data_IF_905621628834
#
_entry.id   IF_905621628834
#
_cell.length_a   1.000
_cell.length_b   1.000
_cell.length_c   1.000
_cell.angle_alpha   90.00
_cell.angle_beta   90.00
_cell.angle_gamma   90.00
#
_symmetry.space_group_name_H-M   'P 1'
#
loop_
_entity.id
_entity.type
_entity.pdbx_description
1 polymer ?
#
# COMPACT_ATOMS: atom_id res chain seq x y z
N UNK A 1 -18.53 3.15 15.29
CA UNK A 1 -17.07 2.95 15.57
C UNK A 1 -15.98 4.33 15.40
N UNK A 2 -15.79 4.93 16.63
CA UNK A 2 -15.07 5.89 16.32
C UNK A 2 -13.46 5.73 16.03
N UNK A 3 -12.60 4.47 16.87
CA UNK A 3 -11.48 4.55 16.89
C UNK A 3 -11.51 2.93 16.68
N UNK A 4 -9.82 2.81 15.68
CA UNK A 4 -9.38 1.10 15.45
C UNK A 4 -9.55 0.37 16.31
N UNK A 5 -9.14 0.44 17.47
CA UNK A 5 -9.29 -0.30 18.97
C UNK A 5 -10.30 -0.78 18.86
N UNK A 6 -12.01 -0.16 18.54
CA UNK A 6 -12.65 -0.31 19.68
C UNK A 6 -13.74 -1.47 18.78
N UNK A 7 -12.84 -2.03 17.68
CA UNK A 7 -13.36 -3.24 16.47
C UNK A 7 -12.99 -4.59 17.06
N UNK A 8 -14.19 -4.68 17.70
CA UNK A 8 -13.91 -6.51 18.57
C UNK A 8 -13.10 -7.07 17.82
N UNK A 9 -13.60 -7.31 16.14
CA UNK A 9 -13.32 -8.11 15.60
C UNK A 9 -11.76 -7.91 14.89
N UNK A 10 -10.85 -7.26 15.33
CA UNK A 10 -10.04 -6.87 14.68
C UNK A 10 -8.56 -7.10 15.58
N UNK A 11 -7.06 -7.17 15.07
CA UNK A 11 -6.01 -7.97 16.00
C UNK A 11 -6.04 -6.75 16.84
N UNK A 12 -6.25 -5.19 16.66
CA UNK A 12 -5.79 -4.17 17.58
C UNK A 12 -6.65 -4.43 18.37
N UNK A 13 -7.89 -4.86 18.71
CA UNK A 13 -9.02 -4.53 19.88
C UNK A 13 -8.52 -5.89 20.59
N UNK A 14 -7.99 -7.28 19.80
CA UNK A 14 -7.19 -8.53 20.64
C UNK A 14 -6.02 -7.87 21.59
N UNK A 15 -5.39 -7.36 20.90
CA UNK A 15 -4.24 -7.32 21.50
C UNK A 15 -4.45 -6.34 22.66
N UNK A 16 -4.96 -5.49 22.75
CA UNK A 16 -5.33 -4.18 23.60
C UNK A 16 -6.46 -4.79 24.89
N UNK A 17 -7.80 -5.61 24.37
CA UNK A 17 -8.66 -5.21 25.39
C UNK A 17 -9.46 -6.57 25.05
N UNK A 18 -8.49 -7.77 24.14
CA UNK A 18 -9.14 -9.02 24.30
C UNK A 18 -8.26 -9.68 25.78
N UNK A 19 -9.12 -10.82 25.69
CA UNK A 19 -8.59 -11.09 27.52
C UNK A 19 -7.31 -12.94 26.51
N UNK A 20 -6.63 -13.66 27.48
CA UNK A 20 -5.64 -14.22 27.15
C UNK A 20 -6.08 -15.27 25.90
N UNK A 21 -7.26 -15.76 25.98
CA UNK A 21 -7.24 -16.79 24.63
C UNK A 21 -7.77 -16.01 23.64
N UNK A 22 -8.06 -14.83 23.87
CA UNK A 22 -8.26 -13.92 22.41
C UNK A 22 -6.92 -13.43 21.92
N UNK A 23 -6.28 -13.06 23.07
CA UNK A 23 -4.45 -12.61 22.56
C UNK A 23 -3.64 -13.58 22.10
N UNK A 24 -3.93 -15.21 22.39
CA UNK A 24 -3.35 -15.84 22.09
C UNK A 24 -3.26 -16.73 20.81
N UNK A 25 -4.58 -16.23 19.94
CA UNK A 25 -4.42 -16.79 18.48
C UNK A 25 -3.64 -15.78 17.22
N UNK A 26 -2.83 -14.45 18.09
CA UNK A 26 -2.24 -13.82 17.36
C UNK A 26 -0.92 -14.05 17.87
N UNK A 27 0.17 -14.19 16.38
CA UNK A 27 1.55 -14.28 16.30
C UNK A 27 1.99 -13.28 17.08
N UNK A 28 3.43 -13.50 17.21
CA UNK A 28 4.06 -12.37 17.54
C UNK A 28 4.36 -11.41 16.75
N UNK A 29 5.24 -9.82 16.96
CA UNK A 29 5.25 -9.22 15.44
C UNK A 29 6.33 -9.62 14.98
N UNK A 30 6.82 -9.80 13.59
CA UNK A 30 7.67 -10.09 13.18
C UNK A 30 8.91 -9.24 13.44
N UNK A 31 8.48 -7.59 13.99
CA UNK A 31 9.58 -6.94 14.40
C UNK A 31 9.22 -6.27 15.82
N UNK A 32 9.54 -5.31 16.43
CA UNK A 32 9.46 -4.54 17.57
C UNK A 32 8.22 -3.79 17.12
N UNK A 33 6.89 -3.62 17.45
CA UNK A 33 5.56 -2.78 17.21
C UNK A 33 6.00 -1.22 17.49
N UNK A 34 5.67 -0.87 16.56
CA UNK A 34 5.96 0.98 16.89
C UNK A 34 5.20 1.70 18.03
N UNK A 35 6.18 2.11 18.70
CA UNK A 35 5.98 2.87 19.88
C UNK A 35 4.09 3.86 20.10
N UNK A 36 4.17 4.36 18.54
CA UNK A 36 3.11 4.95 18.74
C UNK A 36 2.21 4.48 17.94
N UNK A 37 2.09 2.81 17.70
CA UNK A 37 1.10 2.59 16.58
C UNK A 37 -0.32 2.87 16.79
N UNK A 38 -0.89 2.71 18.14
CA UNK A 38 -2.15 3.49 18.40
C UNK A 38 -2.05 4.96 17.73
N UNK A 39 -1.70 6.04 17.68
CA UNK A 39 -2.05 6.72 17.53
C UNK A 39 -1.96 7.04 15.52
N UNK A 40 -0.85 5.95 15.08
CA UNK A 40 -0.63 5.68 13.65
C UNK A 40 -2.16 5.25 13.23
N UNK A 41 -2.62 4.17 13.24
CA UNK A 41 -3.58 3.35 13.36
C UNK A 41 -4.93 4.70 12.87
N UNK A 42 -5.22 5.26 13.89
CA UNK A 42 -6.29 6.53 13.96
C UNK A 42 -5.93 7.59 13.52
N UNK A 43 -4.97 7.37 12.58
CA UNK A 43 -4.44 8.95 12.21
C UNK A 43 -5.64 9.08 10.27
N UNK A 44 -5.98 10.24 10.72
CA UNK A 44 -6.97 10.25 9.20
C UNK A 44 -6.18 10.62 7.85
N UNK A 45 -6.65 9.58 6.77
CA UNK A 45 -6.01 9.59 5.81
C UNK A 45 -6.37 10.85 4.70
N UNK A 46 -5.79 11.42 4.20
CA UNK A 46 -6.28 12.43 3.36
C UNK A 46 -6.85 11.91 1.73
N UNK A 47 -7.43 12.45 1.33
CA UNK A 47 -8.24 11.50 0.08
C UNK A 47 -6.83 11.48 -1.01
N UNK A 48 -6.25 12.31 -1.55
CA UNK A 48 -4.87 12.08 -2.30
C UNK A 48 -4.53 10.85 -1.94
N UNK A 49 -3.90 10.48 -0.35
CA UNK A 49 -3.27 8.90 0.20
C UNK A 49 -4.08 8.10 0.19
N UNK A 50 -5.60 8.46 -0.22
CA UNK A 50 -6.41 7.07 -0.19
C UNK A 50 -6.48 6.49 -1.56
N UNK A 51 -6.59 7.66 -2.79
CA UNK A 51 -6.68 7.63 -3.59
C UNK A 51 -5.50 6.79 -4.28
N UNK A 52 -4.32 7.18 -3.79
CA UNK A 52 -2.70 6.44 -4.03
C UNK A 52 -3.01 5.01 -3.75
N UNK A 53 -3.23 4.46 -2.40
CA UNK A 53 -3.10 3.55 -1.84
C UNK A 53 -4.14 2.51 -3.25
N UNK A 54 -5.28 3.01 -3.02
CA UNK A 54 -6.53 2.22 -3.65
C UNK A 54 -6.02 1.76 -5.03
N UNK A 55 -5.38 3.09 -5.77
CA UNK A 55 -4.66 2.74 -7.18
C UNK A 55 -3.51 1.61 -7.21
N UNK A 56 -2.94 2.12 -6.00
CA UNK A 56 -1.61 0.83 -5.49
C UNK A 56 -2.27 -1.02 -5.61
N UNK A 57 -3.19 -1.01 -5.19
CA UNK A 57 -4.14 -2.20 -4.89
C UNK A 57 -4.82 -2.43 -6.60
N UNK A 58 -5.25 -1.39 -6.82
CA UNK A 58 -5.99 -1.96 -8.56
C UNK A 58 -5.11 -2.13 -9.14
N UNK A 59 -3.60 -1.58 -9.37
CA UNK A 59 -2.90 -2.08 -10.52
C UNK A 59 -2.30 -2.84 -9.88
N UNK A 60 -1.85 -3.62 -8.65
CA UNK A 60 -0.45 -4.20 -8.23
C UNK A 60 0.83 -4.08 -8.42
N UNK A 61 0.87 -2.87 -8.26
CA UNK A 61 1.87 -1.61 -8.07
C UNK A 61 2.44 -1.67 -6.70
N UNK A 62 3.72 -1.07 -7.05
CA UNK A 62 4.45 -0.66 -5.27
C UNK A 62 3.88 0.76 -5.02
N UNK A 63 3.68 0.70 -3.44
CA UNK A 63 3.21 1.83 -3.15
C UNK A 63 4.14 2.40 -1.98
N UNK A 64 4.54 3.86 -2.05
CA UNK A 64 5.15 4.50 -1.59
C UNK A 64 5.89 5.71 -2.18
N UNK A 65 6.90 6.22 -2.25
CA UNK A 65 7.81 7.51 -2.99
C UNK A 65 8.06 7.03 -4.56
N UNK A 66 7.76 7.99 -5.24
CA UNK A 66 7.88 8.09 -6.60
C UNK A 66 9.64 6.90 -7.31
N UNK A 67 10.40 7.45 -6.15
CA UNK A 67 11.83 6.91 -6.50
C UNK A 67 11.95 5.64 -6.21
N UNK A 68 11.35 4.95 -4.97
CA UNK A 68 11.20 3.62 -4.42
C UNK A 68 10.15 3.15 -5.10
N UNK A 69 8.97 3.54 -5.63
CA UNK A 69 8.09 2.78 -6.71
C UNK A 69 8.51 2.38 -8.37
N UNK A 70 9.49 3.19 -8.44
CA UNK A 70 10.04 2.78 -9.82
C UNK A 70 11.20 1.69 -9.51
N UNK A 71 12.11 2.13 -8.53
CA UNK A 71 13.42 0.91 -8.65
C UNK A 71 12.90 -0.22 -8.12
N UNK A 72 11.68 -0.20 -7.06
CA UNK A 72 11.29 -1.13 -6.64
C UNK A 72 10.39 -1.99 -8.04
N UNK A 73 9.26 -1.59 -8.87
CA UNK A 73 8.93 -1.73 -9.72
C UNK A 73 10.01 -2.50 -10.79
N UNK A 74 11.05 -2.22 -10.75
CA UNK A 74 12.14 -2.66 -12.07
C UNK A 74 12.69 -3.83 -11.36
N UNK A 75 13.05 -3.86 -10.33
CA UNK A 75 13.51 -5.02 -9.63
C UNK A 75 12.86 -5.88 -9.28
N UNK A 76 11.78 -6.38 -9.37
CA UNK A 76 10.46 -6.65 -9.48
C UNK A 76 9.70 -7.43 -10.85
N UNK A 77 10.18 -6.33 -11.82
CA UNK A 77 9.61 -7.03 -13.33
C UNK A 77 8.31 -6.65 -13.30
N UNK A 78 7.66 -5.78 -12.25
CA UNK A 78 6.60 -4.80 -12.39
C UNK A 78 6.08 -3.47 -12.74
N UNK A 79 7.06 -3.26 -14.07
CA UNK A 79 7.40 -2.10 -14.67
C UNK A 79 5.59 -1.71 -15.43
N UNK A 80 5.21 -2.92 -15.82
CA UNK A 80 4.18 -2.84 -16.55
C UNK A 80 2.78 -2.22 -16.02
N UNK A 81 2.77 -2.14 -14.32
CA UNK A 81 1.87 -1.79 -13.37
C UNK A 81 1.76 -0.14 -13.31
N UNK A 82 2.74 0.08 -13.57
CA UNK A 82 2.83 1.44 -13.73
C UNK A 82 2.75 2.41 -15.12
N UNK A 83 2.72 1.71 -16.15
CA UNK A 83 2.42 2.07 -17.40
C UNK A 83 1.03 1.81 -17.49
N UNK A 84 0.37 2.62 -18.31
CA UNK A 84 -1.23 2.75 -18.78
C UNK A 84 -1.96 1.50 -19.40
N UNK A 85 -2.96 1.29 -19.03
CA UNK A 85 -3.83 -0.21 -18.79
C UNK A 85 -4.20 0.43 -20.97
N UNK A 86 -4.14 -1.35 -21.21
CA UNK A 86 -4.38 -1.48 -22.99
C UNK A 86 -2.98 -1.29 -23.75
N UNK A 87 -3.20 -1.15 -24.85
CA UNK A 87 -2.14 -1.72 -25.72
C UNK A 87 -1.46 0.03 -25.73
N UNK A 88 0.16 -0.44 -25.80
CA UNK A 88 1.02 1.04 -26.12
C UNK A 88 0.39 2.07 -26.93
N UNK A 89 0.60 2.70 -26.77
CA UNK A 89 0.09 4.26 -28.41
C UNK A 89 1.53 3.95 -29.19
N UNK A 90 1.03 4.50 -30.56
CA UNK A 90 1.63 3.99 -31.65
C UNK A 90 2.15 5.32 -31.31
N UNK A 91 4.02 5.21 -31.22
CA UNK A 91 4.53 6.56 -31.84
C UNK A 91 4.56 6.73 -32.98
N UNK A 92 4.17 8.06 -32.98
CA UNK A 92 4.48 8.74 -34.60
C UNK A 92 6.42 8.45 -34.69
N UNK A 93 6.00 7.53 -36.22
CA UNK A 93 7.83 7.72 -36.18
C UNK A 93 8.16 9.24 -36.82
N UNK A 94 9.32 9.76 -36.52
CA UNK A 94 10.03 11.19 -36.92
C UNK A 94 9.67 10.77 -38.95
N UNK A 95 9.83 11.47 -39.51
CA UNK A 95 9.68 11.82 -40.46
C UNK A 95 11.40 11.03 -41.07
N UNK A 96 11.14 9.64 -42.16
CA UNK A 96 12.49 9.54 -42.98
C UNK A 96 13.37 11.21 -43.19
N UNK A 97 14.49 10.96 -42.68
CA UNK A 97 15.44 12.51 -43.29
C UNK A 97 15.49 11.96 -44.60
N UNK A 98 14.99 12.40 -45.90
CA UNK A 98 15.21 12.31 -46.74
C UNK A 98 16.76 12.58 -47.67
N UNK A 99 17.58 11.93 -47.72
CA UNK A 99 18.78 12.62 -48.22
C UNK A 99 18.70 12.24 -49.72
#
# INVERSE_FOLDING_TARGET
MARAEDWRWCSLWRRRSGDDEARAILSDWPVDPPRDWLRTVNRPQSRAELEAVRRAVQRNSPFGSTAWTTRTATRLGLEHTLRPRGRPRKSRRPPAESA
#
